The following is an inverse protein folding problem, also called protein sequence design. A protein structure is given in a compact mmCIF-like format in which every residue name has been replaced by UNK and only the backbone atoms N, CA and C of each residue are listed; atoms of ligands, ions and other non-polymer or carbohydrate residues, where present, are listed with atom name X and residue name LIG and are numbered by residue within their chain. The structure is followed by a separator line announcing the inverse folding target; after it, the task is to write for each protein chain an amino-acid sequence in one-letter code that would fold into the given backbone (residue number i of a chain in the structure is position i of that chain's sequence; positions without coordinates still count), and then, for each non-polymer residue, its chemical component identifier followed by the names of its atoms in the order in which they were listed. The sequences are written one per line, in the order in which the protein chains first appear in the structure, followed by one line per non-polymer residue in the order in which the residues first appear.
data_IF_142315377069
#
_entry.id   IF_142315377069
#
_cell.length_a   1.000
_cell.length_b   1.000
_cell.length_c   1.000
_cell.angle_alpha   90.00
_cell.angle_beta   90.00
_cell.angle_gamma   90.00
#
_symmetry.space_group_name_H-M   'P 1'
#
loop_
_entity.id
_entity.type
_entity.pdbx_description
1 polymer ?
#
# COMPACT_ATOMS: atom_id res chain seq x y z
N UNK A 1 21.95 -19.11 -22.07
CA UNK A 1 21.30 -17.69 -21.07
C UNK A 1 20.12 -17.09 -21.60
N UNK A 2 19.11 -16.83 -21.15
CA UNK A 2 18.40 -16.50 -22.37
C UNK A 2 17.69 -15.09 -21.50
N UNK A 3 17.36 -14.44 -22.35
CA UNK A 3 16.72 -12.70 -22.42
C UNK A 3 16.27 -12.39 -20.73
N UNK A 4 15.16 -14.24 -20.95
CA UNK A 4 14.30 -13.80 -19.62
C UNK A 4 15.07 -13.81 -18.14
N UNK A 5 16.07 -14.36 -18.32
CA UNK A 5 16.82 -14.60 -16.90
C UNK A 5 17.38 -13.78 -16.27
N UNK A 6 18.27 -12.80 -17.49
CA UNK A 6 18.81 -11.45 -16.90
C UNK A 6 17.69 -10.25 -17.07
N UNK A 7 16.58 -10.41 -17.36
CA UNK A 7 15.94 -9.29 -16.69
C UNK A 7 15.32 -9.77 -15.25
N UNK A 8 15.17 -10.61 -15.37
CA UNK A 8 14.52 -11.02 -13.76
C UNK A 8 15.62 -10.86 -12.65
N UNK A 9 16.98 -11.16 -13.14
CA UNK A 9 18.20 -10.44 -12.29
C UNK A 9 18.61 -9.19 -11.97
N UNK A 10 17.93 -8.77 -13.00
CA UNK A 10 18.42 -6.63 -13.01
C UNK A 10 16.88 -6.21 -12.46
N UNK A 11 15.84 -6.98 -12.09
CA UNK A 11 14.55 -6.50 -11.57
C UNK A 11 14.66 -6.89 -9.87
N UNK A 12 15.72 -8.05 -9.63
CA UNK A 12 15.72 -8.26 -8.67
C UNK A 12 17.23 -7.46 -8.07
N UNK A 13 17.95 -6.91 -8.73
CA UNK A 13 18.90 -5.97 -8.24
C UNK A 13 18.80 -4.61 -8.19
N UNK A 14 17.87 -4.12 -8.77
CA UNK A 14 16.84 -2.79 -8.44
C UNK A 14 16.10 -2.95 -7.91
N UNK A 15 15.32 -3.73 -6.86
CA UNK A 15 14.41 -4.04 -6.35
C UNK A 15 15.13 -3.17 -4.96
N UNK A 16 16.43 -4.37 -4.88
CA UNK A 16 17.44 -4.54 -3.79
C UNK A 16 17.92 -3.09 -2.54
N UNK A 17 18.39 -2.75 -4.62
CA UNK A 17 19.24 -1.44 -4.53
C UNK A 17 17.72 -0.06 -3.85
N UNK A 18 16.44 0.20 -4.80
CA UNK A 18 15.67 0.63 -3.94
C UNK A 18 14.85 0.67 -2.66
N UNK A 19 15.09 -0.75 -2.35
CA UNK A 19 14.57 -0.97 -0.47
C UNK A 19 15.54 -0.24 -0.05
N UNK A 20 17.02 -0.37 -0.29
CA UNK A 20 18.02 0.23 0.38
C UNK A 20 18.29 1.84 0.39
N UNK A 21 17.85 2.65 -0.96
CA UNK A 21 17.92 4.07 -1.23
C UNK A 21 16.79 4.63 -0.42
N UNK A 22 15.31 3.65 -0.74
CA UNK A 22 13.96 4.58 -0.18
C UNK A 22 13.46 4.03 1.05
N UNK A 23 13.53 4.01 1.78
CA UNK A 23 13.25 3.43 3.47
C UNK A 23 11.21 3.64 3.31
N UNK A 24 10.62 2.54 3.84
CA UNK A 24 9.39 2.56 4.35
C UNK A 24 8.88 3.98 5.15
N UNK A 25 7.56 4.78 4.70
CA UNK A 25 7.64 5.63 5.27
C UNK A 25 6.91 5.26 6.97
N UNK A 26 7.53 5.83 7.95
CA UNK A 26 6.43 5.46 9.44
C UNK A 26 5.04 5.11 9.62
N UNK A 27 4.14 6.04 8.69
CA UNK A 27 3.05 5.91 8.36
C UNK A 27 2.74 4.43 8.10
N UNK A 28 2.90 3.51 7.18
CA UNK A 28 2.96 2.31 6.60
C UNK A 28 3.75 1.28 7.42
N UNK A 29 2.67 0.17 7.07
CA UNK A 29 3.27 -1.31 7.63
C UNK A 29 4.28 -1.80 6.63
N UNK A 30 3.84 -1.84 5.51
CA UNK A 30 4.52 -2.52 4.48
C UNK A 30 4.52 -1.75 3.21
N UNK A 31 5.50 -2.30 2.33
CA UNK A 31 5.55 -1.96 0.95
C UNK A 31 5.76 -3.15 -0.28
N UNK A 32 4.80 -2.87 -1.14
CA UNK A 32 5.07 -4.02 -1.84
C UNK A 32 6.24 -3.98 -2.70
N UNK A 33 6.69 -4.84 -3.56
CA UNK A 33 7.83 -4.93 -4.76
C UNK A 33 7.78 -3.12 -5.33
N UNK A 34 9.13 -3.02 -5.67
CA UNK A 34 9.15 -2.04 -7.28
C UNK A 34 9.13 -2.69 -8.10
N UNK A 35 8.16 -1.91 -9.07
CA UNK A 35 7.54 -2.04 -10.44
C UNK A 35 8.41 -1.26 -11.02
N UNK A 36 8.62 -1.18 -12.50
CA UNK A 36 9.09 -0.27 -13.57
C UNK A 36 7.60 0.06 -14.00
N UNK A 37 7.59 1.24 -14.04
CA UNK A 37 6.03 2.05 -14.89
C UNK A 37 6.62 1.93 -16.12
N UNK A 38 6.21 2.17 -17.10
CA UNK A 38 6.43 2.02 -18.74
C UNK A 38 7.33 3.03 -19.02
N UNK A 39 7.45 4.32 -18.59
CA UNK A 39 8.15 5.67 -18.93
C UNK A 39 9.33 5.09 -18.21
N UNK A 40 9.80 4.21 -17.27
CA UNK A 40 11.28 4.07 -16.73
C UNK A 40 11.00 4.69 -15.16
N UNK A 41 10.37 5.23 -14.64
CA UNK A 41 10.48 4.94 -13.24
C UNK A 41 10.00 4.23 -12.36
N UNK A 42 9.89 4.29 -11.16
CA UNK A 42 9.83 2.96 -10.29
C UNK A 42 9.01 3.21 -9.10
N UNK A 43 7.54 2.74 -9.19
CA UNK A 43 7.12 2.93 -7.95
C UNK A 43 6.61 1.39 -7.00
N UNK A 44 6.48 2.10 -5.99
CA UNK A 44 5.67 0.36 -5.24
C UNK A 44 4.57 1.10 -4.27
N UNK A 45 3.56 0.09 -4.03
CA UNK A 45 2.33 0.03 -3.57
C UNK A 45 2.71 0.58 -1.95
N UNK A 46 2.26 0.97 -1.35
CA UNK A 46 2.04 1.37 0.35
C UNK A 46 0.58 0.50 0.88
N UNK A 47 0.94 -0.27 2.27
CA UNK A 47 -0.04 -0.36 2.68
C UNK A 47 0.34 -0.17 4.28
N UNK A 48 -0.57 0.40 4.95
CA UNK A 48 -1.37 0.87 6.01
C UNK A 48 -1.83 -0.28 7.22
N UNK A 49 -1.41 0.69 8.22
CA UNK A 49 -2.08 -0.32 9.35
C UNK A 49 -3.61 -0.32 8.85
N UNK A 50 -4.07 -1.81 9.18
CA UNK A 50 -5.04 -2.00 8.92
C UNK A 50 -6.04 -1.82 10.62
N UNK A 51 -7.22 -1.37 10.35
CA UNK A 51 -8.43 -1.06 11.57
C UNK A 51 -9.65 -2.23 11.15
N UNK A 52 -10.24 -2.88 12.13
CA UNK A 52 -11.16 -3.54 12.20
C UNK A 52 -10.86 -5.34 11.72
N UNK A 53 -11.84 -6.23 11.59
CA UNK A 53 -11.52 -7.82 11.44
C UNK A 53 -12.33 -7.72 10.45
N UNK A 54 -13.72 -7.58 10.83
CA UNK A 54 -14.41 -8.16 9.15
C UNK A 54 -14.85 -7.16 8.41
N UNK A 55 -14.44 -6.09 8.32
CA UNK A 55 -14.29 -4.83 7.51
C UNK A 55 -13.15 -4.26 8.16
N UNK A 56 -11.82 -4.18 6.80
CA UNK A 56 -10.74 -3.73 7.32
C UNK A 56 -10.90 -2.60 6.40
N UNK A 57 -10.29 -1.56 6.90
CA UNK A 57 -9.97 -0.21 6.57
C UNK A 57 -9.03 0.08 6.76
N UNK A 58 -7.72 0.66 5.80
CA UNK A 58 -6.68 1.11 5.73
C UNK A 58 -6.07 1.88 4.82
N UNK A 59 -4.91 2.92 4.98
CA UNK A 59 -4.61 3.84 4.17
C UNK A 59 -3.82 3.12 3.07
N UNK A 60 -4.27 3.40 1.74
CA UNK A 60 -3.33 2.81 0.47
C UNK A 60 -2.41 3.81 -0.22
N UNK A 61 -1.20 3.64 -0.48
CA UNK A 61 -0.53 4.85 -1.56
C UNK A 61 0.15 4.00 -2.56
N UNK A 62 1.07 4.75 -3.04
CA UNK A 62 2.10 4.39 -3.96
C UNK A 62 3.47 5.17 -3.55
N UNK A 63 4.31 4.63 -3.71
CA UNK A 63 5.96 5.38 -3.19
C UNK A 63 6.40 5.42 -4.46
N UNK A 64 7.03 6.55 -4.88
CA UNK A 64 8.38 6.77 -6.05
C UNK A 64 9.28 6.26 -5.51
N UNK A 65 10.49 6.35 -6.93
CA UNK A 65 11.77 5.74 -6.18
C UNK A 65 12.50 7.11 -5.82
N UNK A 66 11.93 8.40 -5.63
CA UNK A 66 12.52 9.43 -5.13
C UNK A 66 11.95 9.88 -3.34
N UNK A 67 11.28 8.62 -3.16
CA UNK A 67 10.57 9.04 -1.52
C UNK A 67 9.58 9.59 -1.68
N UNK A 68 8.87 10.11 -2.44
CA UNK A 68 7.29 10.69 -2.69
C UNK A 68 6.39 9.83 -2.88
N UNK A 69 5.24 10.33 -1.60
CA UNK A 69 3.94 9.63 -1.70
C UNK A 69 3.00 10.10 -2.77
N UNK A 70 2.17 9.12 -4.00
CA UNK A 70 1.57 9.10 -4.29
C UNK A 70 0.34 8.78 -4.26
N UNK A 71 -0.85 9.53 -4.78
CA UNK A 71 -2.43 8.83 -4.68
C UNK A 71 -2.41 8.05 -3.28
N UNK A 72 -2.43 9.07 -2.04
CA UNK A 72 -3.19 8.31 -0.95
C UNK A 72 -4.42 8.09 -0.73
N UNK A 73 -4.85 6.94 -0.46
CA UNK A 73 -6.51 6.69 -0.84
C UNK A 73 -7.05 5.56 0.36
N UNK A 74 -8.44 5.76 0.76
CA UNK A 74 -9.03 4.42 1.90
C UNK A 74 -9.14 3.60 1.05
N UNK A 75 -8.53 2.02 1.87
CA UNK A 75 -8.82 0.93 1.09
C UNK A 75 -9.96 0.38 2.10
N UNK A 76 -11.15 -0.20 1.25
CA UNK A 76 -12.08 -0.60 2.03
C UNK A 76 -12.22 -2.61 1.68
N UNK A 77 -11.47 -3.27 2.67
CA UNK A 77 -11.34 -4.61 2.64
C UNK A 77 -12.63 -5.42 3.48
N UNK A 78 -13.52 -6.11 2.71
CA UNK A 78 -14.54 -6.64 3.45
C UNK A 78 -14.53 -8.24 3.05
N UNK A 79 -14.62 -9.36 3.94
CA UNK A 79 -14.24 -10.67 3.54
C UNK A 79 -15.46 -11.06 2.76
N UNK A 80 -14.99 -12.51 2.19
CA UNK A 80 -15.61 -12.96 1.39
C UNK A 80 -17.33 -13.82 1.82
N UNK A 81 -16.74 -14.21 3.62
CA UNK A 81 -18.10 -14.83 4.38
C UNK A 81 -18.65 -13.96 5.09
N UNK A 82 -18.67 -12.18 4.65
CA UNK A 82 -18.84 -11.47 5.03
C UNK A 82 -20.64 -11.15 5.62
N UNK A 83 -21.04 -11.42 6.60
CA UNK A 83 -22.63 -11.66 6.98
C UNK A 83 -23.42 -10.17 7.55
N UNK A 84 -22.64 -9.51 6.71
CA UNK A 84 -22.86 -7.57 6.85
C UNK A 84 -22.81 -7.41 8.74
N UNK A 85 -23.21 -6.20 8.65
CA UNK A 85 -23.01 -5.58 10.09
C UNK A 85 -24.11 -5.21 10.72
N UNK A 86 -24.19 -5.59 12.23
CA UNK A 86 -25.48 -4.67 13.32
C UNK A 86 -24.67 -3.04 13.20
N UNK A 87 -25.59 -2.62 13.80
CA UNK A 87 -25.53 -0.99 13.96
C UNK A 87 -24.37 -0.64 15.20
N UNK A 88 -23.39 -1.79 15.82
CA UNK A 88 -21.99 -1.16 16.41
C UNK A 88 -20.90 -1.10 15.72
N UNK A 89 -21.22 -2.55 14.67
CA UNK A 89 -20.05 -2.64 13.58
C UNK A 89 -20.39 -1.77 12.65
N UNK A 90 -21.06 -0.86 12.08
CA UNK A 90 -21.48 -0.10 11.33
C UNK A 90 -20.47 1.33 11.54
N UNK A 91 -21.11 1.60 12.68
CA UNK A 91 -20.76 3.00 13.54
C UNK A 91 -18.82 2.48 13.96
N UNK A 92 -18.73 1.37 13.84
CA UNK A 92 -16.88 1.38 13.93
C UNK A 92 -16.51 1.72 12.70
N UNK A 93 -16.70 0.81 11.72
CA UNK A 93 -16.09 1.24 10.19
C UNK A 93 -16.73 2.45 9.82
N UNK A 94 -17.49 3.12 10.34
CA UNK A 94 -17.51 4.65 10.22
C UNK A 94 -16.69 5.49 10.74
N UNK A 95 -16.01 4.96 12.25
CA UNK A 95 -14.88 5.74 12.42
C UNK A 95 -13.84 5.69 12.15
N UNK A 96 -13.82 4.33 12.12
CA UNK A 96 -12.34 3.74 11.22
C UNK A 96 -12.18 4.70 9.76
N UNK A 97 -12.97 4.78 8.86
CA UNK A 97 -12.83 5.26 7.51
C UNK A 97 -12.69 7.31 8.52
N UNK A 98 -12.93 7.38 9.32
CA UNK A 98 -12.76 8.95 9.23
C UNK A 98 -11.79 9.08 10.04
N UNK A 99 -10.93 8.14 10.60
CA UNK A 99 -9.63 8.09 10.72
C UNK A 99 -8.83 8.02 9.72
N UNK A 100 -9.23 7.23 8.67
CA UNK A 100 -8.11 6.84 7.77
C UNK A 100 -8.26 7.84 6.35
N UNK A 101 -8.94 8.70 6.63
CA UNK A 101 -9.34 9.93 6.00
C UNK A 101 -8.48 11.13 6.61
N UNK A 102 -8.67 11.18 7.68
CA UNK A 102 -7.75 11.75 8.79
C UNK A 102 -6.29 12.03 8.54
N UNK A 103 -5.59 10.78 7.88
CA UNK A 103 -4.37 10.03 7.93
C UNK A 103 -3.90 10.87 6.51
N UNK A 104 -4.86 10.10 5.82
CA UNK A 104 -4.67 10.95 4.18
C UNK A 104 -4.50 12.33 4.03
N UNK A 105 -5.34 12.93 4.89
CA UNK A 105 -4.98 14.45 4.60
C UNK A 105 -3.79 14.99 5.77
N UNK A 106 -2.73 13.92 6.31
CA UNK A 106 -1.56 14.10 6.53
C UNK A 106 -0.55 13.75 5.80
N UNK A 107 -0.52 12.65 5.13
CA UNK A 107 0.82 12.58 3.92
C UNK A 107 1.06 13.35 3.09
#
# INVERSE_FOLDING_TARGET
MTTIESHLAAWHARNAELNAAVPLPDSFAEGGVWEDDEDGSWTRSLFGIEHGAAVRVSVGAFQSEDGRILEPNVWVEIDKQFGGLDPAGARQVAADLLRAADEVERL
#
